data_IF_233408154801
#
_entry.id   IF_233408154801
#
_cell.length_a   1.000
_cell.length_b   1.000
_cell.length_c   1.000
_cell.angle_alpha   90.00
_cell.angle_beta   90.00
_cell.angle_gamma   90.00
#
_symmetry.space_group_name_H-M   'P 1'
#
loop_
_entity.id
_entity.type
_entity.pdbx_description
1 polymer ?
#
# COMPACT_ATOMS: atom_id res chain seq x y z
N UNK A 1 -14.41 5.37 10.76
CA UNK A 1 -14.54 4.22 11.91
C UNK A 1 -14.87 4.64 13.29
N UNK A 2 -14.43 5.90 13.65
CA UNK A 2 -14.66 6.47 15.00
C UNK A 2 -16.02 6.50 15.39
N UNK A 3 -16.24 7.30 14.32
CA UNK A 3 -18.07 7.62 14.02
C UNK A 3 -18.99 6.65 14.47
N UNK A 4 -18.95 5.04 13.35
CA UNK A 4 -19.43 4.45 13.23
C UNK A 4 -19.41 3.46 14.76
N UNK A 5 -17.90 3.45 15.17
CA UNK A 5 -17.45 2.94 16.97
C UNK A 5 -18.41 3.36 17.74
N UNK A 6 -18.47 4.60 18.03
CA UNK A 6 -18.98 5.26 19.16
C UNK A 6 -20.24 5.37 18.99
N UNK A 7 -21.03 4.98 17.32
CA UNK A 7 -22.34 5.43 18.21
C UNK A 7 -22.97 3.62 17.92
N UNK A 8 -21.83 3.02 17.95
CA UNK A 8 -22.73 1.15 18.50
C UNK A 8 -22.55 0.58 16.85
N UNK A 9 -22.65 1.24 16.06
CA UNK A 9 -22.82 0.18 14.56
C UNK A 9 -22.24 -0.69 14.05
N UNK A 10 -20.82 -0.69 14.34
CA UNK A 10 -19.66 -1.39 13.98
C UNK A 10 -18.98 -1.45 15.48
N UNK A 11 -18.29 -2.61 16.49
CA UNK A 11 -17.57 -3.01 17.26
C UNK A 11 -16.40 -3.68 17.42
N UNK A 12 -16.22 -4.39 16.23
CA UNK A 12 -15.20 -5.31 16.07
C UNK A 12 -14.69 -4.65 14.96
N UNK A 13 -13.30 -4.29 14.81
CA UNK A 13 -13.03 -4.00 13.56
C UNK A 13 -11.24 -4.66 13.33
N UNK A 14 -10.67 -4.79 12.25
CA UNK A 14 -9.40 -5.21 12.01
C UNK A 14 -8.78 -3.88 10.80
N UNK A 15 -7.97 -3.29 11.02
CA UNK A 15 -7.24 -2.71 10.53
C UNK A 15 -5.98 -3.33 9.78
N UNK A 16 -5.81 -3.60 8.56
CA UNK A 16 -4.79 -4.27 7.84
C UNK A 16 -4.09 -2.96 7.39
N UNK A 17 -2.87 -3.10 7.48
CA UNK A 17 -1.61 -2.33 6.59
C UNK A 17 -0.15 -2.96 6.40
N UNK A 18 0.66 -2.45 5.36
CA UNK A 18 2.10 -3.34 4.79
C UNK A 18 2.99 -2.96 5.93
N UNK A 19 3.18 -1.88 6.63
CA UNK A 19 4.02 -1.87 7.70
C UNK A 19 4.17 -1.35 9.18
N UNK A 20 4.88 -1.77 9.85
CA UNK A 20 4.83 -1.61 11.19
C UNK A 20 4.48 -0.36 11.59
N UNK A 21 5.35 0.71 11.31
CA UNK A 21 5.28 1.74 11.14
C UNK A 21 4.03 2.65 10.63
N UNK A 22 3.61 2.30 10.04
CA UNK A 22 1.72 2.40 9.29
C UNK A 22 1.00 2.13 10.67
N UNK A 23 0.90 0.99 11.36
CA UNK A 23 0.57 0.57 12.10
C UNK A 23 0.45 1.36 13.66
N UNK A 24 1.84 1.55 13.88
CA UNK A 24 2.27 2.03 14.82
C UNK A 24 2.05 3.85 15.17
N UNK A 25 1.63 4.50 13.45
CA UNK A 25 1.53 5.97 13.49
C UNK A 25 -0.48 5.91 13.50
N UNK A 26 -0.94 5.14 12.73
CA UNK A 26 -2.10 4.98 13.24
C UNK A 26 -2.91 5.19 14.94
N UNK A 27 -2.15 4.00 15.54
CA UNK A 27 -2.37 3.90 16.83
C UNK A 27 -2.19 5.08 17.78
N UNK A 28 -1.05 5.48 17.49
CA UNK A 28 -0.78 6.93 18.22
C UNK A 28 -1.40 7.92 18.18
N UNK A 29 -1.99 8.18 16.72
CA UNK A 29 -2.63 8.98 16.09
C UNK A 29 -4.04 9.52 15.82
N UNK A 30 -4.24 8.83 15.17
CA UNK A 30 -5.61 8.70 14.47
C UNK A 30 -6.46 7.95 15.24
N UNK A 31 -6.43 6.86 15.98
CA UNK A 31 -6.51 5.63 16.44
C UNK A 31 -6.98 5.91 18.07
N UNK A 32 -5.89 7.25 18.57
CA UNK A 32 -5.60 7.52 19.96
C UNK A 32 -7.04 7.28 20.69
N UNK A 33 -7.99 7.92 20.28
CA UNK A 33 -9.13 7.71 21.34
C UNK A 33 -9.88 6.68 21.29
N UNK A 34 -9.52 5.83 20.31
CA UNK A 34 -10.20 4.07 21.07
C UNK A 34 -9.12 3.68 22.35
N UNK A 35 -8.29 4.30 22.97
CA UNK A 35 -7.17 4.05 23.57
C UNK A 35 -7.27 2.70 24.45
N UNK A 36 -7.69 2.19 25.52
CA UNK A 36 -7.32 0.69 25.79
C UNK A 36 -8.04 -0.31 24.85
N UNK A 37 -9.54 -0.06 24.26
CA UNK A 37 -10.39 -0.82 23.12
C UNK A 37 -8.74 -1.29 21.81
N UNK A 38 -7.84 -0.99 21.98
CA UNK A 38 -7.17 -1.34 20.53
C UNK A 38 -5.95 -2.10 21.02
N UNK A 39 -5.34 -2.76 20.10
CA UNK A 39 -4.20 -4.04 20.15
C UNK A 39 -3.78 -4.24 18.95
N UNK A 40 -2.33 -4.55 18.91
CA UNK A 40 -1.34 -4.90 17.60
C UNK A 40 -1.36 -6.41 17.97
N UNK A 41 -1.94 -7.09 17.00
CA UNK A 41 -1.94 -8.20 16.95
C UNK A 41 0.11 -8.54 15.95
N UNK A 42 0.55 -9.11 17.34
CA UNK A 42 2.07 -9.14 17.10
C UNK A 42 2.13 -10.90 17.50
N UNK A 43 2.81 -11.44 16.82
CA UNK A 43 3.74 -12.77 16.91
C UNK A 43 2.74 -14.11 17.14
N UNK A 44 1.50 -13.53 15.91
CA UNK A 44 0.33 -14.26 15.67
C UNK A 44 -0.29 -14.81 17.15
N UNK A 45 0.11 -14.23 18.70
CA UNK A 45 -1.10 -14.25 19.30
C UNK A 45 -2.24 -13.19 19.38
N UNK A 46 -3.31 -13.81 19.70
CA UNK A 46 -4.69 -12.69 19.45
C UNK A 46 -5.39 -12.92 21.02
N UNK A 47 -5.48 -11.70 21.24
CA UNK A 47 -6.60 -11.93 23.03
C UNK A 47 -7.69 -10.92 22.04
N UNK A 48 -9.29 -11.62 22.29
CA UNK A 48 -9.95 -11.23 21.71
C UNK A 48 -10.93 -10.56 22.78
N UNK A 49 -10.45 -9.75 24.07
CA UNK A 49 -10.74 -8.62 24.70
C UNK A 49 -10.77 -7.83 24.03
N UNK A 50 -10.16 -6.97 22.96
CA UNK A 50 -10.25 -5.65 22.22
C UNK A 50 -11.17 -5.70 21.59
N UNK A 51 -11.55 -4.48 21.22
CA UNK A 51 -13.04 -4.26 20.40
C UNK A 51 -11.99 -4.02 18.78
N UNK A 52 -11.04 -3.58 18.84
CA UNK A 52 -9.85 -2.61 17.43
C UNK A 52 -8.52 -3.49 17.53
N UNK A 53 -8.49 -4.03 16.23
CA UNK A 53 -7.54 -5.15 15.89
C UNK A 53 -6.96 -4.37 14.75
N UNK A 54 -5.33 -4.19 15.03
CA UNK A 54 -4.44 -3.57 14.08
C UNK A 54 -3.27 -4.84 13.67
N UNK A 55 -3.31 -4.93 12.60
CA UNK A 55 -2.44 -5.57 12.21
C UNK A 55 -1.10 -5.63 11.01
N UNK A 56 -0.15 -6.33 10.41
CA UNK A 56 0.43 -6.13 9.60
C UNK A 56 -0.50 -7.60 8.03
N UNK A 57 0.00 -7.42 7.27
CA UNK A 57 -0.01 -8.63 6.40
C UNK A 57 -0.09 -9.61 6.95
N UNK A 58 1.42 -9.89 6.50
CA UNK A 58 2.50 -10.74 7.00
C UNK A 58 2.67 -11.22 8.25
N UNK A 59 1.75 -10.56 9.38
CA UNK A 59 2.05 -10.77 10.88
C UNK A 59 0.57 -11.64 11.18
N UNK A 60 -0.64 -11.90 10.07
CA UNK A 60 -1.59 -12.62 9.96
C UNK A 60 -2.23 -13.43 9.32
N UNK A 61 -1.47 -13.38 8.14
CA UNK A 61 -1.49 -14.23 7.16
C UNK A 61 0.20 -15.36 6.98
N UNK A 62 0.38 -16.50 7.09
CA UNK A 62 1.36 -17.46 7.14
C UNK A 62 1.34 -18.08 6.38
N UNK A 63 2.46 -18.53 5.48
CA UNK A 63 2.12 -19.59 4.17
C UNK A 63 1.84 -21.32 4.78
N UNK A 64 1.77 -21.53 5.62
CA UNK A 64 1.12 -22.79 6.45
C UNK A 64 -0.21 -22.07 7.21
N UNK A 65 -1.14 -22.72 7.12
CA UNK A 65 -2.41 -22.78 7.62
C UNK A 65 -2.53 -22.60 8.93
N UNK A 66 -1.86 -23.34 9.73
CA UNK A 66 -1.29 -23.16 11.64
C UNK A 66 -0.95 -21.93 11.49
N UNK A 67 -0.48 -21.32 10.52
CA UNK A 67 0.37 -19.74 11.08
C UNK A 67 -0.53 -18.50 11.21
N UNK A 68 -1.86 -18.87 10.15
CA UNK A 68 -2.71 -17.79 10.45
C UNK A 68 -3.57 -17.71 11.01
N UNK A 69 -3.05 -16.28 11.56
CA UNK A 69 -3.83 -15.52 12.87
C UNK A 69 -4.84 -15.18 12.91
N UNK A 70 -5.65 -14.87 11.57
CA UNK A 70 -7.06 -14.44 11.49
C UNK A 70 -7.94 -15.55 11.56
N UNK A 71 -7.30 -17.45 11.69
CA UNK A 71 -8.25 -18.33 11.98
C UNK A 71 -8.47 -18.81 13.50
N UNK A 72 -7.81 -17.85 14.14
CA UNK A 72 -8.59 -17.83 15.86
C UNK A 72 -9.72 -17.11 15.69
N UNK A 73 -9.85 -16.54 15.16
CA UNK A 73 -11.17 -15.09 15.14
C UNK A 73 -12.31 -16.31 14.19
N UNK A 74 -13.27 -16.56 14.43
CA UNK A 74 -14.64 -16.82 13.74
C UNK A 74 -14.76 -16.11 12.76
N UNK A 75 -15.25 -16.55 11.45
CA UNK A 75 -15.44 -15.87 10.09
C UNK A 75 -16.72 -14.66 10.14
N UNK A 76 -17.05 -14.63 11.41
CA UNK A 76 -18.07 -13.38 11.61
C UNK A 76 -17.68 -12.76 12.72
N UNK A 77 -16.64 -12.92 13.26
CA UNK A 77 -16.01 -11.89 14.11
C UNK A 77 -16.02 -10.71 13.82
N UNK A 78 -15.63 -10.00 12.97
CA UNK A 78 -15.64 -8.45 12.51
C UNK A 78 -16.92 -8.38 11.78
N UNK A 79 -17.05 -7.45 12.01
CA UNK A 79 -18.18 -5.94 11.55
C UNK A 79 -17.72 -5.18 9.99
N UNK A 80 -16.48 -4.71 10.84
CA UNK A 80 -15.67 -4.36 9.36
C UNK A 80 -14.15 -4.34 9.48
N UNK A 81 -13.51 -4.60 8.31
CA UNK A 81 -12.04 -4.60 7.73
C UNK A 81 -12.08 -3.67 7.16
N UNK A 82 -10.77 -2.78 7.61
CA UNK A 82 -9.93 -1.95 6.18
C UNK A 82 -8.87 -2.23 6.11
N UNK A 83 -8.65 -1.69 5.14
CA UNK A 83 -7.13 -2.40 4.29
C UNK A 83 -6.77 -0.94 3.68
N UNK A 84 -5.17 -0.50 4.30
CA UNK A 84 -4.67 0.59 4.16
C UNK A 84 -3.17 -0.32 3.06
N UNK A 85 -2.76 0.99 2.07
CA UNK A 85 -2.34 0.75 0.83
C UNK A 85 -2.97 -0.62 0.17
N UNK A 86 -4.16 -0.78 -0.61
CA UNK A 86 -4.78 -1.44 -0.56
C UNK A 86 -4.32 -2.16 -2.40
N UNK A 87 -3.16 -1.67 -2.84
CA UNK A 87 -2.39 -1.64 -3.82
C UNK A 87 -1.07 -2.21 -4.14
N UNK A 88 -0.67 -1.88 -2.83
CA UNK A 88 1.00 -2.36 -2.27
C UNK A 88 1.12 -3.83 -1.73
N UNK A 89 1.13 -4.48 -3.22
CA UNK A 89 1.69 -5.88 -2.94
C UNK A 89 2.20 -7.30 -4.04
N UNK A 90 3.12 -8.04 -3.61
CA UNK A 90 3.64 -8.65 -4.77
C UNK A 90 2.27 -9.59 -4.50
N UNK A 91 2.51 -10.64 -6.01
CA UNK A 91 1.11 -11.67 -5.86
C UNK A 91 1.06 -12.35 -4.65
N UNK A 92 2.10 -12.42 -3.86
CA UNK A 92 1.78 -12.86 -2.45
C UNK A 92 1.12 -11.98 -1.25
N UNK A 93 1.66 -10.91 -1.08
CA UNK A 93 0.48 -10.41 -0.66
C UNK A 93 -0.47 -9.50 -1.16
N UNK A 94 -0.64 -10.08 -2.22
CA UNK A 94 -2.17 -9.87 -2.70
C UNK A 94 -2.62 -11.16 -2.17
N UNK A 95 -2.50 -12.43 -2.35
CA UNK A 95 -2.93 -13.66 -2.13
C UNK A 95 -3.52 -13.50 -0.31
N UNK A 96 -2.64 -12.99 0.35
CA UNK A 96 -2.62 -12.78 1.81
C UNK A 96 -3.45 -11.73 2.28
N UNK A 97 -3.49 -10.66 2.01
CA UNK A 97 -4.99 -10.14 2.09
C UNK A 97 -6.34 -10.39 1.66
N UNK A 98 -6.36 -10.90 0.37
CA UNK A 98 -7.30 -11.35 0.10
C UNK A 98 -8.20 -12.66 0.78
N UNK A 99 -7.30 -13.52 1.43
CA UNK A 99 -7.78 -14.73 2.25
C UNK A 99 -8.35 -14.33 3.02
N UNK A 100 -7.27 -13.08 3.94
CA UNK A 100 -8.63 -12.75 4.93
C UNK A 100 -9.62 -12.14 4.76
N UNK A 101 -9.87 -11.12 3.95
CA UNK A 101 -10.87 -10.73 3.18
C UNK A 101 -11.93 -11.86 2.87
N UNK A 102 -11.44 -12.93 2.21
CA UNK A 102 -12.50 -14.34 1.92
C UNK A 102 -13.05 -14.58 3.21
N UNK A 103 -12.09 -14.46 4.32
CA UNK A 103 -12.52 -15.40 5.12
C UNK A 103 -13.48 -14.60 6.53
N UNK A 104 -13.33 -13.05 5.89
CA UNK A 104 -14.29 -12.36 7.02
C UNK A 104 -14.84 -11.94 6.19
N UNK A 105 -15.97 -12.42 5.28
CA UNK A 105 -16.88 -12.03 4.19
C UNK A 105 -17.76 -11.44 4.35
N UNK A 106 -18.59 -12.03 5.91
CA UNK A 106 -19.88 -11.59 6.49
C UNK A 106 -19.15 -10.22 6.90
N UNK A 107 -18.16 -9.46 6.91
CA UNK A 107 -17.63 -7.90 7.65
C UNK A 107 -17.78 -7.16 6.37
N UNK A 108 -18.38 -5.95 6.73
CA UNK A 108 -18.09 -4.53 5.99
C UNK A 108 -16.64 -4.35 5.42
N UNK A 109 -16.50 -4.30 4.38
CA UNK A 109 -14.93 -4.02 3.91
C UNK A 109 -14.50 -3.06 3.29
N UNK A 110 -13.55 -2.08 3.71
CA UNK A 110 -12.97 -0.74 2.81
C UNK A 110 -11.63 -1.14 2.47
N UNK A 111 -11.63 -1.14 1.24
CA UNK A 111 -9.77 -0.66 0.75
C UNK A 111 -9.45 0.59 0.82
N UNK A 112 -8.49 1.10 1.01
CA UNK A 112 -8.33 2.81 1.17
C UNK A 112 -6.35 2.37 0.20
N UNK A 113 -6.22 3.65 -0.85
CA UNK A 113 -5.21 3.61 -1.57
C UNK A 113 -4.97 5.33 -2.10
N UNK A 114 -3.97 5.29 -1.94
CA UNK A 114 -3.41 6.84 -2.90
C UNK A 114 -3.21 7.27 -4.08
N UNK A 115 -2.67 5.61 -4.68
CA UNK A 115 -2.35 5.16 -6.26
C UNK A 115 -2.88 3.78 -6.49
N UNK A 116 -4.31 3.77 -7.28
CA UNK A 116 -5.11 2.74 -7.78
C UNK A 116 -4.18 2.47 -8.68
N UNK A 117 -4.02 1.24 -8.47
CA UNK A 117 -3.26 0.56 -9.61
C UNK A 117 -3.85 -0.15 -10.77
N UNK A 118 -4.05 -0.02 -11.77
CA UNK A 118 -4.67 -0.54 -12.86
C UNK A 118 -3.72 -0.80 -13.75
N UNK A 119 -3.10 -2.19 -13.15
CA UNK A 119 -2.49 -3.01 -14.46
C UNK A 119 -2.89 -4.19 -15.07
N UNK A 120 -2.43 -4.31 -15.95
CA UNK A 120 -3.30 -5.76 -17.02
C UNK A 120 -3.40 -7.36 -16.07
N UNK A 121 -2.66 -6.76 -15.11
CA UNK A 121 -2.36 -8.67 -14.47
C UNK A 121 -2.62 -8.49 -12.43
N UNK A 122 -2.65 -7.45 -12.18
CA UNK A 122 -2.71 -7.25 -10.43
C UNK A 122 -3.71 -6.19 -10.31
N UNK A 123 -5.22 -6.22 -9.93
CA UNK A 123 -6.20 -5.15 -10.12
C UNK A 123 -7.04 -5.33 -8.48
N UNK A 124 -6.76 -4.51 -7.44
CA UNK A 124 -7.48 -4.14 -6.17
C UNK A 124 -8.95 -3.91 -7.06
N UNK A 125 -9.18 -3.52 -8.06
CA UNK A 125 -10.49 -3.22 -8.25
C UNK A 125 -11.02 -4.54 -8.86
N UNK A 126 -10.41 -5.73 -9.18
CA UNK A 126 -11.20 -6.81 -9.45
C UNK A 126 -11.63 -7.55 -7.98
N UNK A 127 -11.23 -7.05 -6.83
CA UNK A 127 -11.76 -7.67 -5.69
C UNK A 127 -13.13 -6.22 -5.08
N UNK A 128 -12.18 -4.84 -4.83
CA UNK A 128 -13.21 -4.13 -4.22
C UNK A 128 -14.04 -3.65 -5.29
N UNK A 129 -13.92 -3.95 -6.41
CA UNK A 129 -14.39 -2.92 -7.57
C UNK A 129 -14.24 -0.88 -7.94
N UNK A 130 -15.49 -0.57 -8.30
CA UNK A 130 -14.99 1.00 -8.80
C UNK A 130 -14.89 1.45 -7.27
N UNK A 131 -14.12 2.82 -7.52
CA UNK A 131 -13.63 3.44 -5.69
C UNK A 131 -15.33 3.85 -5.78
N UNK A 132 -15.53 4.34 -4.76
CA UNK A 132 -17.10 4.69 -4.22
C UNK A 132 -16.74 6.14 -3.38
N UNK A 133 -15.46 6.67 -3.62
CA UNK A 133 -14.80 7.86 -3.23
C UNK A 133 -13.36 8.46 -3.74
N UNK A 134 -13.24 8.63 -4.28
CA UNK A 134 -11.61 9.91 -5.19
C UNK A 134 -11.48 11.34 -4.36
N UNK A 135 -10.25 11.30 -3.84
CA UNK A 135 -10.00 12.48 -3.67
C UNK A 135 -8.55 12.93 -4.08
N UNK A 136 -8.90 13.78 -5.39
CA UNK A 136 -8.06 13.64 -6.16
C UNK A 136 -6.81 15.12 -5.91
N UNK A 137 -5.34 14.67 -6.31
CA UNK A 137 -4.64 16.21 -5.98
C UNK A 137 -4.61 16.79 -6.41
N UNK A 138 -5.29 17.37 -7.37
CA UNK A 138 -5.69 18.72 -7.45
C UNK A 138 -6.74 19.57 -6.66
N UNK A 139 -7.65 18.55 -6.23
CA UNK A 139 -8.65 19.06 -5.02
C UNK A 139 -7.52 19.46 -3.63
N UNK A 140 -7.07 18.27 -3.45
CA UNK A 140 -6.09 18.83 -1.96
C UNK A 140 -5.42 19.58 -2.10
N UNK A 141 -5.21 19.78 -3.45
CA UNK A 141 -4.19 21.62 -3.46
C UNK A 141 -5.49 22.51 -3.62
N UNK A 142 -6.27 22.36 -4.06
CA UNK A 142 -7.35 23.46 -4.30
C UNK A 142 -7.91 23.76 -3.09
N UNK A 143 -8.14 23.27 -2.28
CA UNK A 143 -8.41 22.89 -0.70
C UNK A 143 -7.38 23.57 0.62
N UNK A 144 -6.07 23.74 0.34
CA UNK A 144 -5.30 24.00 0.82
C UNK A 144 -4.63 22.47 1.59
N UNK A 145 -4.89 21.25 1.24
CA UNK A 145 -4.42 20.48 2.36
C UNK A 145 -2.92 20.46 1.93
N UNK A 146 -2.91 20.23 0.78
CA UNK A 146 -1.50 19.63 0.20
C UNK A 146 -0.85 20.78 -0.63
N UNK A 147 0.56 21.03 -0.95
CA UNK A 147 1.26 22.28 -1.53
C UNK A 147 1.17 21.96 -2.74
N UNK A 148 0.96 23.16 -3.18
CA UNK A 148 1.25 22.91 -5.15
C UNK A 148 2.28 22.64 -5.19
N UNK A 149 3.35 21.83 -6.96
CA UNK A 149 4.26 21.46 -7.17
C UNK A 149 4.31 21.99 -8.55
N UNK A 150 5.61 21.95 -9.09
CA UNK A 150 5.70 21.87 -10.30
C UNK A 150 6.88 20.95 -10.36
N UNK A 151 5.89 20.07 -12.00
CA UNK A 151 6.87 18.54 -12.78
C UNK A 151 8.07 19.78 -13.59
N UNK A 152 9.34 19.64 -13.15
CA UNK A 152 10.52 20.17 -14.42
C UNK A 152 10.80 19.06 -14.36
N UNK A 153 10.90 18.75 -16.04
CA UNK A 153 11.69 17.25 -16.47
C UNK A 153 12.87 17.76 -17.22
N UNK A 154 13.98 17.52 -16.25
CA UNK A 154 15.38 17.99 -17.02
C UNK A 154 15.79 16.76 -18.03
N UNK A 155 15.73 17.03 -19.05
CA UNK A 155 16.88 16.02 -20.01
C UNK A 155 17.84 16.10 -20.37
N UNK A 156 19.05 15.49 -20.13
CA UNK A 156 20.32 16.06 -20.83
C UNK A 156 19.94 16.12 -22.37
N UNK A 157 20.68 17.41 -22.95
CA UNK A 157 21.37 17.15 -24.45
C UNK A 157 22.06 15.81 -25.19
N UNK A 158 22.61 15.55 -24.34
CA UNK A 158 23.17 13.47 -24.92
C UNK A 158 21.85 12.63 -24.49
N UNK A 159 21.49 12.51 -23.82
CA UNK A 159 19.87 11.80 -23.31
C UNK A 159 19.01 11.94 -24.84
N UNK A 160 18.75 13.29 -25.13
CA UNK A 160 17.61 13.75 -26.23
C UNK A 160 18.58 13.44 -27.21
N UNK A 161 19.45 14.02 -27.76
CA UNK A 161 20.67 14.29 -28.70
C UNK A 161 21.76 13.04 -28.94
N UNK A 162 21.97 12.03 -28.41
CA UNK A 162 22.64 11.45 -27.79
C UNK A 162 24.54 12.13 -27.77
N UNK A 163 25.05 11.09 -27.82
CA UNK A 163 26.56 11.75 -27.39
C UNK A 163 27.45 11.49 -28.80
N UNK A 164 27.96 11.98 -29.34
CA UNK A 164 29.59 11.74 -30.38
C UNK A 164 30.55 12.15 -30.01
N UNK A 165 30.96 10.78 -30.11
CA UNK A 165 33.19 11.87 -29.50
C UNK A 165 33.37 12.72 -30.57
N UNK A 166 34.18 13.82 -29.96
CA UNK A 166 35.52 14.17 -30.53
C UNK A 166 36.54 13.35 -31.70
N UNK A 167 36.51 14.13 -32.81
CA UNK A 167 37.67 13.32 -33.62
C UNK A 167 38.92 12.78 -33.09
N UNK A 168 39.13 11.59 -33.22
CA UNK A 168 40.18 11.02 -32.13
C UNK A 168 40.65 10.58 -31.01
N UNK A 169 39.26 10.84 -30.06
CA UNK A 169 38.86 10.55 -29.17
C UNK A 169 38.91 9.18 -28.68
N UNK A 170 39.59 8.55 -27.37
CA UNK A 170 40.21 7.66 -26.36
C UNK A 170 39.50 7.34 -25.57
N UNK A 171 38.94 5.87 -25.58
CA UNK A 171 38.44 6.02 -24.06
C UNK A 171 39.67 5.55 -23.23
N UNK A 172 38.76 5.35 -21.74
CA UNK A 172 39.80 4.98 -20.66
C UNK A 172 41.02 3.96 -20.66
N UNK A 173 40.79 2.84 -21.84
CA UNK A 173 42.12 2.05 -22.15
C UNK A 173 43.04 2.55 -23.49
N UNK A 174 42.62 3.57 -24.04
CA UNK A 174 43.44 4.11 -25.08
C UNK A 174 42.86 3.86 -26.49
N UNK A 175 41.82 3.40 -26.72
CA UNK A 175 41.51 2.12 -27.65
C UNK A 175 40.46 3.75 -28.41
N UNK A 176 40.46 3.70 -29.42
CA UNK A 176 39.62 4.48 -30.28
C UNK A 176 38.38 4.30 -30.35
N UNK A 177 37.69 5.65 -30.12
CA UNK A 177 36.26 5.29 -29.99
C UNK A 177 35.49 6.11 -31.66
N UNK A 178 34.68 4.77 -32.27
CA UNK A 178 33.93 4.82 -33.25
C UNK A 178 33.27 6.34 -33.74
N UNK A 179 33.56 6.75 -34.60
CA UNK A 179 32.57 8.06 -35.08
C UNK A 179 31.32 8.12 -34.92
N UNK A 180 30.64 7.27 -34.17
CA UNK A 180 28.79 7.41 -34.65
C UNK A 180 28.13 8.11 -33.32
N UNK A 181 27.09 8.33 -32.87
CA UNK A 181 26.26 8.96 -32.18
C UNK A 181 25.80 7.49 -31.27
N UNK A 182 25.86 8.07 -30.27
CA UNK A 182 25.48 6.68 -28.95
C UNK A 182 24.60 7.45 -28.40
N UNK A 183 23.86 6.61 -27.69
CA UNK A 183 22.65 6.90 -27.27
C UNK A 183 22.40 6.13 -26.15
N UNK A 184 21.07 6.27 -25.41
CA UNK A 184 20.92 5.83 -23.87
C UNK A 184 20.82 3.80 -24.28
N UNK A 185 20.88 3.50 -25.62
CA UNK A 185 20.61 1.85 -26.36
C UNK A 185 21.63 1.65 -25.97
N UNK A 186 23.31 2.33 -26.36
CA UNK A 186 24.30 1.92 -26.84
C UNK A 186 24.78 1.56 -25.69
N UNK A 187 24.58 1.95 -24.24
CA UNK A 187 24.73 1.31 -22.81
C UNK A 187 23.95 0.02 -22.00
#
# INVERSE_FOLDING_TARGET
IWRLWRARQVRRILFLADRNILIDQTMTNDFKHFGDKMTKISHRQVDKSYEIYLALYQGISGTEEWQNAYRQFSPDFFDLVVVDECHRGSAAVDSAWREVLEYFAAATQIGMTATPKETATISNVDYFGDPIYTYSLRQGIEDGFLAPYKVIRIELDKDIDGWRPDPGQVDRHGTPIPDERYTSRDF
#
